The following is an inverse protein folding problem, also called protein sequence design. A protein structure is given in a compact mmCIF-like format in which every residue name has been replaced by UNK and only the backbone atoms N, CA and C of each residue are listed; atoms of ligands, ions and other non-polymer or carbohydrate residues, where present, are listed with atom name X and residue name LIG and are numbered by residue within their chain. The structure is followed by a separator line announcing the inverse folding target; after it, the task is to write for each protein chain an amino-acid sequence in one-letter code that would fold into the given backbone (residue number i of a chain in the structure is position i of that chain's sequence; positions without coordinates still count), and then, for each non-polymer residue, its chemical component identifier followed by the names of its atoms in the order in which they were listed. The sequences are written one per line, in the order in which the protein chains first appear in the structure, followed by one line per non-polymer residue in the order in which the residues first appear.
data_IF_785204503703
#
_entry.id   IF_785204503703
#
_cell.length_a   1.000
_cell.length_b   1.000
_cell.length_c   1.000
_cell.angle_alpha   90.00
_cell.angle_beta   90.00
_cell.angle_gamma   90.00
#
_symmetry.space_group_name_H-M   'P 1'
#
loop_
_entity.id
_entity.type
_entity.pdbx_description
1 polymer ?
#
# COMPACT_ATOMS: atom_id res chain seq x y z
N UNK A 1 -10.29 2.70 7.37
CA UNK A 1 -9.66 2.81 8.61
C UNK A 1 -8.57 2.51 9.24
N UNK A 2 -8.24 1.44 9.05
CA UNK A 2 -7.04 1.00 9.19
C UNK A 2 -5.77 1.77 8.50
N UNK A 3 -5.56 2.27 6.98
CA UNK A 3 -5.12 2.98 6.59
C UNK A 3 -4.59 4.43 7.23
N UNK A 4 -6.09 5.05 7.62
CA UNK A 4 -6.16 6.15 8.65
C UNK A 4 -5.19 6.36 9.58
N UNK A 5 -5.41 4.91 10.59
CA UNK A 5 -4.84 5.07 11.79
C UNK A 5 -3.62 5.27 11.91
N UNK A 6 -3.04 3.70 10.76
CA UNK A 6 -1.16 3.86 10.38
C UNK A 6 -0.90 5.28 10.18
N UNK A 7 -1.55 5.98 9.61
CA UNK A 7 -0.89 7.60 8.95
C UNK A 7 -1.14 8.53 9.75
N UNK A 8 -2.26 8.39 10.83
CA UNK A 8 -2.44 9.65 12.00
C UNK A 8 -1.60 9.23 13.03
N UNK A 9 -0.97 8.24 13.84
CA UNK A 9 -0.07 7.83 14.58
C UNK A 9 1.04 7.68 14.27
N UNK A 10 1.99 7.79 15.60
CA UNK A 10 3.61 7.53 15.34
C UNK A 10 3.57 5.83 16.02
N UNK A 11 4.23 5.15 15.27
CA UNK A 11 4.78 3.97 16.07
C UNK A 11 5.57 3.64 16.86
N UNK A 12 6.78 5.13 16.89
CA UNK A 12 7.54 5.24 18.39
C UNK A 12 6.88 5.58 19.64
N UNK A 13 5.12 5.83 19.65
CA UNK A 13 4.36 6.19 20.29
C UNK A 13 2.81 4.65 20.92
N UNK A 14 2.73 4.11 19.71
CA UNK A 14 1.54 3.14 19.71
C UNK A 14 2.24 2.09 18.98
N UNK A 15 1.83 0.50 19.30
CA UNK A 15 1.93 -0.47 18.57
C UNK A 15 0.99 -0.54 17.51
N UNK A 16 1.39 -0.01 16.37
CA UNK A 16 -0.41 0.14 15.46
C UNK A 16 -0.60 -1.00 14.87
N UNK A 17 0.50 -2.29 14.92
CA UNK A 17 0.20 -4.12 14.73
C UNK A 17 -1.00 -4.50 15.67
N UNK A 18 -0.94 -4.16 16.82
CA UNK A 18 -1.85 -4.57 18.30
C UNK A 18 -3.37 -3.80 17.86
N UNK A 19 -2.82 -2.44 17.54
CA UNK A 19 -4.62 -1.36 17.34
C UNK A 19 -5.20 -1.51 16.40
N UNK A 20 -4.29 -2.00 15.21
CA UNK A 20 -5.12 -1.98 14.07
C UNK A 20 -5.42 -3.97 13.62
N UNK A 21 -4.54 -5.03 14.49
CA UNK A 21 -5.04 -6.06 14.03
C UNK A 21 -5.21 -6.40 12.75
N UNK A 22 -3.96 -5.93 12.35
CA UNK A 22 -2.99 -6.27 11.02
C UNK A 22 -2.57 -7.29 10.78
N UNK A 23 -2.51 -8.24 9.85
CA UNK A 23 -1.79 -9.86 10.01
C UNK A 23 -1.17 -9.65 8.84
N UNK A 24 0.48 -10.48 9.27
CA UNK A 24 2.11 -10.18 8.11
C UNK A 24 1.78 -11.52 7.84
N UNK A 25 2.57 -11.75 6.67
CA UNK A 25 2.90 -12.73 5.83
C UNK A 25 4.17 -12.38 5.15
N UNK A 26 5.25 -13.50 5.33
CA UNK A 26 6.32 -13.45 4.65
C UNK A 26 6.57 -12.97 3.28
N UNK A 27 7.61 -12.11 3.25
CA UNK A 27 7.72 -11.64 1.76
C UNK A 27 8.92 -12.52 1.21
N UNK A 28 9.02 -12.46 -0.48
CA UNK A 28 9.87 -13.81 -1.19
C UNK A 28 10.95 -13.00 -1.19
N UNK A 29 11.44 -11.66 -1.39
CA UNK A 29 12.54 -11.66 -1.77
C UNK A 29 13.01 -10.24 -0.97
N UNK A 30 12.45 -9.94 0.07
CA UNK A 30 12.75 -9.10 1.39
C UNK A 30 12.67 -9.80 2.86
N UNK A 31 13.09 -9.10 3.44
CA UNK A 31 13.19 -9.88 5.11
C UNK A 31 12.11 -9.04 6.05
N UNK A 32 11.36 -7.90 5.25
CA UNK A 32 10.43 -6.99 5.68
C UNK A 32 8.78 -7.81 5.38
N UNK A 33 7.96 -7.92 6.72
CA UNK A 33 6.92 -8.75 6.40
C UNK A 33 5.73 -7.71 5.56
N UNK A 34 5.26 -8.04 4.72
CA UNK A 34 3.87 -7.82 3.92
C UNK A 34 2.59 -7.90 4.93
N UNK A 35 1.89 -6.51 4.57
CA UNK A 35 0.19 -6.78 5.23
C UNK A 35 -0.50 -7.65 4.67
N UNK A 36 -1.34 -8.74 4.97
CA UNK A 36 -2.09 -9.66 4.30
C UNK A 36 -3.03 -8.87 3.65
N UNK A 37 -3.99 -8.47 4.34
CA UNK A 37 -5.45 -8.29 3.79
C UNK A 37 -4.74 -6.94 2.60
N UNK A 38 -4.11 -6.81 2.34
CA UNK A 38 -3.50 -5.81 0.55
C UNK A 38 -3.43 -6.65 -0.46
N UNK A 39 -4.48 -5.99 -1.12
CA UNK A 39 -4.72 -6.89 -2.66
C UNK A 39 -3.35 -7.11 -3.44
N UNK A 40 -2.19 -6.39 -2.95
CA UNK A 40 -1.16 -6.15 -3.85
C UNK A 40 0.19 -5.52 -2.81
N UNK A 41 1.34 -5.95 -3.52
CA UNK A 41 2.53 -5.25 -2.37
C UNK A 41 3.59 -5.51 -3.82
N UNK A 42 4.68 -4.54 -3.10
CA UNK A 42 5.56 -3.98 -4.11
C UNK A 42 6.79 -4.32 -2.87
N UNK A 43 7.88 -5.61 -3.31
CA UNK A 43 8.66 -5.41 -2.26
C UNK A 43 9.87 -4.99 -3.02
N UNK A 44 10.55 -3.87 -2.54
CA UNK A 44 11.45 -3.05 -2.78
C UNK A 44 13.20 -3.05 -1.81
N UNK A 45 13.86 -2.82 -2.46
CA UNK A 45 15.34 -2.70 -1.63
C UNK A 45 15.72 -1.09 -2.17
N UNK A 46 16.13 -0.95 -1.17
CA UNK A 46 16.70 0.83 -0.68
C UNK A 46 17.92 0.83 -1.84
N UNK A 47 17.35 1.80 -2.59
CA UNK A 47 18.63 2.31 -3.88
C UNK A 47 18.90 3.69 -3.43
N UNK A 48 18.19 4.66 -3.07
CA UNK A 48 18.92 5.58 -2.83
C UNK A 48 17.76 6.45 -1.62
N UNK A 49 18.47 7.71 -0.76
CA UNK A 49 17.27 8.88 -0.17
C UNK A 49 18.24 9.95 -0.31
N UNK A 50 17.33 10.80 -0.54
CA UNK A 50 17.47 12.21 -1.48
C UNK A 50 17.00 13.30 -0.08
N UNK A 51 17.71 13.92 0.23
CA UNK A 51 16.72 14.98 1.05
C UNK A 51 16.65 16.10 0.75
N UNK A 52 15.22 16.42 0.70
CA UNK A 52 14.20 17.56 0.33
C UNK A 52 13.99 18.83 1.21
N UNK A 53 15.04 19.52 2.01
CA UNK A 53 14.42 20.60 2.95
C UNK A 53 13.81 19.44 4.26
N UNK A 54 12.79 19.54 4.40
CA UNK A 54 11.84 18.52 5.43
C UNK A 54 12.09 17.45 5.54
N UNK A 55 11.86 16.66 4.84
CA UNK A 55 11.44 15.36 4.37
C UNK A 55 12.46 14.45 3.47
N UNK A 56 12.65 13.01 3.61
CA UNK A 56 13.57 12.50 2.81
C UNK A 56 12.52 12.00 1.43
N UNK A 57 13.05 12.06 0.55
CA UNK A 57 12.54 11.27 -1.13
C UNK A 57 13.14 9.60 -1.17
N UNK A 58 12.63 8.63 -0.92
CA UNK A 58 13.35 7.64 -0.60
C UNK A 58 12.93 6.74 -2.07
N UNK A 59 13.98 6.30 -3.33
CA UNK A 59 13.76 5.43 -3.99
C UNK A 59 14.34 3.83 -3.73
N UNK A 60 13.14 3.30 -4.06
CA UNK A 60 13.17 1.80 -3.79
C UNK A 60 13.60 1.08 -5.06
N UNK A 61 14.10 -0.05 -5.34
CA UNK A 61 13.92 -0.93 -6.59
C UNK A 61 12.79 -2.25 -6.30
N UNK A 62 12.16 -1.99 -7.30
CA UNK A 62 11.01 -3.08 -7.35
C UNK A 62 11.95 -4.52 -7.29
N UNK A 63 11.76 -5.74 -6.42
CA UNK A 63 12.78 -6.70 -6.56
C UNK A 63 11.47 -7.65 -6.86
N UNK A 64 10.20 -7.44 -6.63
CA UNK A 64 9.57 -8.56 -6.41
C UNK A 64 7.83 -7.76 -6.51
N UNK A 65 7.13 -8.25 -7.29
CA UNK A 65 5.68 -7.58 -6.87
C UNK A 65 4.65 -8.92 -6.64
N UNK A 66 3.87 -8.88 -6.03
CA UNK A 66 3.01 -9.90 -5.64
C UNK A 66 1.33 -9.58 -5.61
N UNK A 67 0.56 -10.78 -6.43
CA UNK A 67 -1.03 -9.96 -6.16
C UNK A 67 -1.51 -10.71 -5.54
N UNK A 68 -2.80 -10.35 -5.22
CA UNK A 68 -3.80 -11.36 -5.05
C UNK A 68 -4.65 -11.65 -6.11
N UNK A 69 -4.63 -12.69 -7.04
CA UNK A 69 -5.08 -13.43 -7.88
C UNK A 69 -6.60 -12.95 -8.23
N UNK A 70 -7.15 -13.31 -6.71
CA UNK A 70 -8.79 -12.51 -6.90
C UNK A 70 -9.14 -11.02 -6.92
N UNK A 71 -8.05 -10.30 -6.95
CA UNK A 71 -8.19 -9.25 -7.07
C UNK A 71 -7.88 -8.73 -8.48
N UNK A 72 -7.11 -9.71 -9.28
CA UNK A 72 -7.12 -8.83 -10.91
C UNK A 72 -7.55 -9.86 -12.03
N UNK A 73 -7.80 -9.71 -12.85
CA UNK A 73 -8.11 -10.32 -14.28
C UNK A 73 -6.94 -9.72 -15.52
N UNK A 74 -6.40 -10.60 -16.27
CA UNK A 74 -5.13 -10.15 -16.65
C UNK A 74 -4.10 -9.32 -16.41
N UNK A 75 -3.80 -9.52 -15.65
CA UNK A 75 -2.83 -8.25 -14.86
C UNK A 75 -3.70 -6.95 -14.68
N UNK A 76 -5.21 -6.86 -14.99
CA UNK A 76 -6.13 -5.60 -14.70
C UNK A 76 -6.51 -5.87 -13.09
N UNK A 77 -6.68 -4.58 -12.52
CA UNK A 77 -7.08 -4.78 -11.14
C UNK A 77 -8.81 -4.94 -11.76
N UNK A 78 -9.92 -5.92 -10.72
CA UNK A 78 -10.76 -5.41 -10.81
C UNK A 78 -11.96 -4.62 -10.09
N UNK A 79 -11.87 -3.38 -10.72
CA UNK A 79 -12.40 -2.36 -9.63
C UNK A 79 -14.17 -2.51 -9.15
N UNK A 80 -14.81 -3.20 -9.68
CA UNK A 80 -15.64 -3.93 -8.88
C UNK A 80 -15.55 -4.42 -7.72
N UNK A 81 -14.48 -5.91 -7.41
CA UNK A 81 -14.29 -6.29 -6.24
C UNK A 81 -13.33 -5.58 -5.40
N UNK A 82 -12.46 -4.73 -5.72
CA UNK A 82 -11.65 -3.90 -5.44
C UNK A 82 -11.46 -2.42 -5.16
N UNK A 83 -11.84 -1.61 -4.40
CA UNK A 83 -11.67 -0.35 -4.63
C UNK A 83 -10.58 0.46 -3.73
N UNK A 84 -9.22 0.52 -5.06
CA UNK A 84 -8.48 1.67 -4.17
C UNK A 84 -8.84 2.71 -3.56
N UNK A 85 -8.45 3.07 -2.23
CA UNK A 85 -8.33 4.22 -1.74
C UNK A 85 -7.69 5.56 -2.00
N UNK A 86 -8.24 6.73 -2.35
CA UNK A 86 -7.51 7.78 -2.50
C UNK A 86 -7.67 8.85 -1.46
N UNK A 87 -6.62 9.00 -1.19
CA UNK A 87 -6.37 10.17 0.05
C UNK A 87 -6.62 11.69 -1.08
N UNK A 88 -7.50 12.50 -0.15
CA UNK A 88 -8.26 13.82 -0.58
C UNK A 88 -7.97 15.01 -0.09
N UNK A 89 -6.60 14.59 1.07
CA UNK A 89 -6.26 15.83 2.31
C UNK A 89 -7.10 15.86 3.58
N UNK A 90 -6.82 16.09 4.52
CA UNK A 90 -7.05 15.76 5.67
C UNK A 90 -7.20 14.64 5.95
N UNK A 91 -8.89 14.17 6.28
CA UNK A 91 -9.20 13.06 6.56
C UNK A 91 -10.29 12.25 5.71
N UNK A 92 -10.70 13.22 4.83
CA UNK A 92 -11.17 12.77 3.47
C UNK A 92 -10.40 11.53 2.37
N UNK A 93 -11.57 10.95 2.16
CA UNK A 93 -10.57 10.06 0.78
C UNK A 93 -12.09 9.34 0.24
N UNK A 94 -11.43 8.88 -1.04
CA UNK A 94 -12.52 8.48 -2.23
C UNK A 94 -12.22 7.35 -2.84
N UNK A 95 -12.69 6.49 -3.28
CA UNK A 95 -12.53 5.68 -4.41
C UNK A 95 -12.79 6.09 -5.70
N UNK A 96 -12.17 4.47 -7.08
CA UNK A 96 -13.02 4.29 -8.32
C UNK A 96 -14.32 4.72 -8.42
N UNK A 97 -14.63 5.55 -8.88
CA UNK A 97 -16.61 5.38 -9.70
C UNK A 97 -16.38 3.46 -10.54
N UNK A 98 -17.26 2.92 -10.53
CA UNK A 98 -16.95 1.37 -10.71
C UNK A 98 -17.05 1.79 -12.87
N UNK A 99 -16.72 2.71 -12.96
CA UNK A 99 -16.26 2.61 -14.84
C UNK A 99 -15.78 2.49 -15.61
N UNK A 100 -14.90 1.75 -16.19
CA UNK A 100 -13.54 1.70 -16.36
C UNK A 100 -13.68 2.00 -18.48
N UNK A 101 -12.89 3.09 -18.42
CA UNK A 101 -13.05 3.68 -19.91
C UNK A 101 -11.17 2.67 -20.31
N UNK A 102 -11.44 2.28 -21.69
CA UNK A 102 -10.54 1.84 -22.25
C UNK A 102 -10.32 2.90 -23.07
N UNK A 103 -8.64 3.07 -23.29
CA UNK A 103 -8.15 4.17 -24.38
C UNK A 103 -7.87 5.34 -24.04
N UNK A 104 -7.02 5.94 -23.84
CA UNK A 104 -6.98 7.44 -23.88
C UNK A 104 -6.00 7.96 -25.34
#
# INVERSE_FOLDING_TARGET
EKVHYCGTHSGKSVDKVNETSLSFIQAKKIKVPLIEECYAHLECRLRDTIELGDHFFVVGEVVSAIINDDAFEKDILKIEDVKPVYYLGDSMYTTVDGNIKKGF
#
